data_IF_435937867465
#
_entry.id   IF_435937867465
#
_cell.length_a   1.000
_cell.length_b   1.000
_cell.length_c   1.000
_cell.angle_alpha   90.00
_cell.angle_beta   90.00
_cell.angle_gamma   90.00
#
_symmetry.space_group_name_H-M   'P 1'
#
loop_
_entity.id
_entity.type
_entity.pdbx_description
1 polymer ?
#
# COMPACT_ATOMS: atom_id res chain seq x y z
N UNK A 1 -18.03 -9.06 -6.91
CA UNK A 1 -17.34 -9.49 -5.77
C UNK A 1 -16.36 -10.24 -7.22
N UNK A 2 -15.30 -10.19 -7.05
CA UNK A 2 -13.98 -10.65 -8.14
C UNK A 2 -13.16 -11.41 -7.13
N UNK A 3 -12.76 -11.47 -5.92
CA UNK A 3 -11.85 -11.75 -5.32
C UNK A 3 -11.87 -12.02 -3.62
N UNK A 4 -11.74 -13.37 -3.14
CA UNK A 4 -11.90 -13.86 -1.97
C UNK A 4 -11.69 -12.57 -0.79
N UNK A 5 -12.12 -12.10 -0.36
CA UNK A 5 -11.82 -10.70 0.93
C UNK A 5 -11.62 -9.47 0.39
N UNK A 6 -12.18 -9.44 -0.97
CA UNK A 6 -11.49 -7.80 -2.07
C UNK A 6 -10.42 -7.97 -1.99
N UNK A 7 -9.16 -9.28 -1.89
CA UNK A 7 -7.73 -8.49 -1.72
C UNK A 7 -7.20 -10.19 -2.17
N UNK A 8 -5.77 -9.74 -3.19
CA UNK A 8 -4.88 -10.42 -3.46
C UNK A 8 -3.79 -11.26 -2.33
N UNK A 9 -3.82 -10.48 -1.29
CA UNK A 9 -2.82 -11.34 -0.20
C UNK A 9 -3.77 -11.52 1.08
N UNK A 10 -4.12 -12.00 2.06
CA UNK A 10 -5.13 -11.95 3.34
C UNK A 10 -4.64 -10.55 4.14
N UNK A 11 -3.43 -10.33 4.66
CA UNK A 11 -2.97 -8.90 4.93
C UNK A 11 -3.48 -7.91 4.73
N UNK A 12 -3.67 -7.67 3.31
CA UNK A 12 -4.45 -6.60 2.67
C UNK A 12 -5.53 -6.33 3.00
N UNK A 13 -6.63 -7.22 3.56
CA UNK A 13 -7.82 -7.16 4.17
C UNK A 13 -8.14 -6.46 5.42
N UNK A 14 -6.75 -6.12 5.75
CA UNK A 14 -7.02 -5.23 7.49
C UNK A 14 -7.60 -5.62 8.44
N UNK A 15 -7.77 -7.09 8.40
CA UNK A 15 -8.89 -7.80 9.51
C UNK A 15 -8.02 -7.50 10.58
N UNK A 16 -6.72 -7.28 11.08
CA UNK A 16 -5.85 -7.01 12.42
C UNK A 16 -6.41 -5.89 13.17
N UNK A 17 -6.56 -4.82 12.46
CA UNK A 17 -7.01 -3.47 12.62
C UNK A 17 -8.04 -2.93 12.38
N UNK A 18 -9.09 -3.60 11.55
CA UNK A 18 -9.86 -3.17 11.42
C UNK A 18 -10.05 -1.94 10.53
N UNK A 19 -11.22 -1.93 10.00
CA UNK A 19 -11.22 -0.40 9.00
C UNK A 19 -11.39 -1.12 7.68
N UNK A 20 -11.27 -0.17 6.48
CA UNK A 20 -11.40 -0.55 5.42
C UNK A 20 -9.65 -0.48 4.49
N UNK A 21 -9.46 -1.32 3.72
CA UNK A 21 -8.43 -1.50 3.35
C UNK A 21 -8.06 -0.01 2.11
N UNK A 22 -6.56 0.72 2.37
CA UNK A 22 -6.29 1.85 1.38
C UNK A 22 -5.83 1.44 0.02
N UNK A 23 -6.55 2.06 -0.77
CA UNK A 23 -6.34 1.53 -2.28
C UNK A 23 -4.97 2.61 -2.67
N UNK A 24 -3.92 2.32 -2.92
CA UNK A 24 -2.69 3.30 -3.07
C UNK A 24 -2.82 3.55 -4.93
N UNK A 25 -2.78 4.44 -5.35
CA UNK A 25 -2.44 5.30 -6.46
C UNK A 25 -0.41 5.09 -7.11
N UNK A 26 -0.58 5.66 -6.17
CA UNK A 26 1.43 5.88 -6.95
C UNK A 26 1.94 5.81 -5.54
N UNK A 27 3.06 5.68 -5.70
CA UNK A 27 4.26 5.58 -4.75
C UNK A 27 6.06 6.53 -5.46
N UNK A 28 6.63 6.73 -4.53
CA UNK A 28 7.63 7.16 -4.91
C UNK A 28 8.70 7.42 -3.80
N UNK A 29 9.46 7.09 -3.63
CA UNK A 29 10.51 7.32 -2.72
C UNK A 29 10.69 6.53 -1.36
N UNK A 30 10.07 7.61 0.11
CA UNK A 30 9.10 7.02 0.95
C UNK A 30 7.86 7.76 1.12
N UNK A 31 7.32 8.17 -0.08
CA UNK A 31 6.16 7.64 -0.08
C UNK A 31 5.07 7.25 -0.86
N UNK A 32 3.66 7.62 -0.15
CA UNK A 32 2.93 6.77 -1.19
C UNK A 32 1.26 7.96 -0.62
N UNK A 33 0.48 7.43 -1.76
CA UNK A 33 -0.04 8.36 -2.33
C UNK A 33 -1.93 7.44 -2.68
N UNK A 34 -3.07 7.58 -1.75
CA UNK A 34 -3.89 6.68 -1.89
C UNK A 34 -5.20 7.48 -3.07
N UNK A 35 -6.28 6.95 -3.61
CA UNK A 35 -6.59 7.19 -4.08
C UNK A 35 -8.03 8.08 -4.13
N UNK A 36 -7.72 8.78 -2.60
CA UNK A 36 -8.36 9.96 -2.31
C UNK A 36 -7.62 11.29 -2.21
N UNK A 37 -6.45 10.88 -2.45
CA UNK A 37 -5.08 11.78 -2.89
C UNK A 37 -4.70 12.10 -0.76
N UNK A 38 -4.58 11.42 -0.03
CA UNK A 38 -3.99 11.61 1.19
C UNK A 38 -2.55 10.68 0.88
N UNK A 39 -1.65 11.59 1.60
CA UNK A 39 0.04 11.05 1.72
C UNK A 39 0.27 10.26 2.82
N UNK A 40 0.98 9.37 2.62
CA UNK A 40 1.61 8.56 3.79
C UNK A 40 2.99 8.39 3.56
N UNK A 41 3.69 8.70 5.11
CA UNK A 41 5.53 8.00 5.17
C UNK A 41 4.85 6.72 4.77
N UNK A 42 5.35 5.70 4.02
CA UNK A 42 5.40 4.39 3.82
C UNK A 42 6.90 3.63 4.74
N UNK A 43 6.20 2.96 5.51
CA UNK A 43 7.30 2.08 6.47
C UNK A 43 6.79 0.34 6.24
N UNK A 44 5.61 0.85 4.96
CA UNK A 44 5.51 -1.28 4.85
C UNK A 44 6.54 -1.32 4.08
N UNK A 45 6.71 -0.39 2.86
CA UNK A 45 7.73 -0.59 1.77
C UNK A 45 7.37 -1.73 0.81
N UNK A 46 6.58 -1.75 0.65
CA UNK A 46 6.12 -3.16 -0.14
C UNK A 46 6.44 -4.34 0.68
N UNK A 47 6.71 -4.66 2.05
CA UNK A 47 6.63 -5.92 2.89
C UNK A 47 8.52 -5.69 2.37
N UNK A 48 9.13 -4.99 1.99
CA UNK A 48 10.45 -5.54 2.12
C UNK A 48 11.24 -4.68 0.69
N UNK A 49 10.99 -5.03 -0.30
CA UNK A 49 11.55 -4.51 -1.87
C UNK A 49 11.98 -3.13 -1.92
N UNK A 50 11.38 -2.07 -1.40
CA UNK A 50 11.40 -0.71 -0.99
C UNK A 50 12.40 -0.48 -0.44
N UNK A 51 13.84 -1.13 -0.06
CA UNK A 51 14.36 -0.49 0.63
C UNK A 51 15.16 0.61 0.53
N UNK A 52 15.08 1.02 -0.98
CA UNK A 52 15.87 2.57 -1.74
C UNK A 52 14.56 3.59 -1.90
N UNK A 53 13.46 3.02 -1.66
CA UNK A 53 12.59 3.50 -1.88
C UNK A 53 11.32 3.07 -2.88
N UNK A 54 10.50 3.64 -3.48
CA UNK A 54 9.92 3.13 -4.67
C UNK A 54 10.18 4.20 -5.51
N UNK A 55 10.05 3.46 -6.88
CA UNK A 55 10.16 4.18 -8.40
C UNK A 55 11.35 4.74 -8.26
N UNK A 56 12.40 4.34 -8.03
CA UNK A 56 14.19 5.07 -7.80
C UNK A 56 14.34 5.67 -9.59
N UNK A 57 15.13 6.50 -9.75
CA UNK A 57 15.20 7.11 -11.40
C UNK A 57 16.25 6.36 -11.51
N UNK A 58 17.09 5.49 -11.18
CA UNK A 58 18.40 4.98 -11.03
C UNK A 58 18.05 3.63 -12.23
#
# INVERSE_FOLDING_TARGET
ELMPGGVNSPVRAFKSVGGQPIVFDSVKGSRAWDVDGNEYIDYVGSWGPAIIGHADDK
#
